data_IF_547135780178
#
_entry.id   IF_547135780178
#
_cell.length_a   1.000
_cell.length_b   1.000
_cell.length_c   1.000
_cell.angle_alpha   90.00
_cell.angle_beta   90.00
_cell.angle_gamma   90.00
#
_symmetry.space_group_name_H-M   'P 1'
#
loop_
_entity.id
_entity.type
_entity.pdbx_description
1 polymer ?
#
# COMPACT_ATOMS: atom_id res chain seq x y z
N UNK A 1 21.33 1.01 26.18
CA UNK A 1 19.94 -0.83 26.28
C UNK A 1 19.02 -0.39 25.08
N UNK A 2 19.37 -0.48 24.15
CA UNK A 2 18.45 -0.16 22.94
C UNK A 2 17.19 -0.96 23.04
N UNK A 3 15.92 -0.03 23.28
CA UNK A 3 14.59 -0.40 23.47
C UNK A 3 14.03 -0.54 22.30
N UNK A 4 14.55 -1.32 21.03
CA UNK A 4 14.04 -1.39 19.91
C UNK A 4 13.37 -2.82 19.32
N UNK A 5 13.29 -4.07 20.42
CA UNK A 5 12.82 -5.11 19.82
C UNK A 5 11.74 -6.16 20.17
N UNK A 6 10.38 -4.83 20.89
CA UNK A 6 9.44 -5.37 21.16
C UNK A 6 8.22 -4.95 20.40
N UNK A 7 8.54 -4.11 19.82
CA UNK A 7 7.21 -3.55 18.64
C UNK A 7 7.19 -3.99 17.24
N UNK A 8 8.54 -4.80 16.77
CA UNK A 8 8.26 -5.13 15.36
C UNK A 8 7.00 -5.75 14.93
N UNK A 9 6.25 -6.75 15.71
CA UNK A 9 5.27 -7.55 15.16
C UNK A 9 4.02 -6.73 15.23
N UNK A 10 3.62 -6.35 15.84
CA UNK A 10 2.30 -5.10 15.97
C UNK A 10 2.31 -4.89 14.52
N UNK A 11 3.01 -3.97 14.36
CA UNK A 11 3.50 -3.09 13.53
C UNK A 11 3.52 -3.85 11.52
N UNK A 12 4.08 -4.95 11.42
CA UNK A 12 3.72 -5.57 10.18
C UNK A 12 2.30 -6.12 10.10
N UNK A 13 1.75 -6.57 10.81
CA UNK A 13 0.27 -6.97 10.81
C UNK A 13 -0.68 -6.10 10.47
N UNK A 14 -0.64 -4.94 11.35
CA UNK A 14 -1.46 -3.82 11.22
C UNK A 14 -1.36 -3.22 10.07
N UNK A 15 -0.19 -3.09 9.73
CA UNK A 15 0.29 -2.15 8.29
C UNK A 15 -0.74 -3.36 6.98
N UNK A 16 -0.45 -4.65 7.34
CA UNK A 16 -1.42 -5.59 6.13
C UNK A 16 -3.02 -5.55 6.44
N UNK A 17 -3.18 -5.59 7.45
CA UNK A 17 -5.03 -4.78 7.81
C UNK A 17 -5.13 -3.46 7.35
N UNK A 18 -4.24 -2.78 7.13
CA UNK A 18 -4.77 -1.46 6.01
C UNK A 18 -4.50 -1.49 4.79
N UNK A 19 -3.83 -2.35 4.27
CA UNK A 19 -4.01 -2.67 3.38
C UNK A 19 -5.04 -3.20 2.71
N UNK A 20 -5.40 -4.16 3.22
CA UNK A 20 -6.41 -4.67 3.25
C UNK A 20 -7.85 -4.21 3.23
N UNK A 21 -7.65 -2.79 4.24
CA UNK A 21 -8.84 -1.87 3.85
C UNK A 21 -8.70 -1.72 3.03
N UNK A 22 -7.77 -1.06 2.45
CA UNK A 22 -7.74 0.10 1.18
C UNK A 22 -8.16 -0.94 0.03
N UNK A 23 -7.48 -2.09 0.16
CA UNK A 23 -8.15 -3.15 -1.18
C UNK A 23 -9.44 -3.91 -1.38
N UNK A 24 -10.32 -3.54 -0.39
CA UNK A 24 -11.38 -4.06 -0.01
C UNK A 24 -12.50 -2.71 -1.32
N UNK A 25 -13.59 -3.64 -1.35
CA UNK A 25 -14.34 -3.48 -2.74
C UNK A 25 -14.58 -1.51 -2.56
N UNK A 26 -15.21 -1.17 -1.16
CA UNK A 26 -15.14 0.42 -0.92
C UNK A 26 -13.78 1.06 -0.77
N UNK A 27 -12.40 0.57 -0.67
CA UNK A 27 -11.39 0.82 -0.62
C UNK A 27 -10.89 1.83 -2.03
N UNK A 28 -10.29 2.60 -1.27
CA UNK A 28 -10.01 3.75 -2.21
C UNK A 28 -8.88 3.58 -3.28
N UNK A 29 -7.66 2.25 -3.02
CA UNK A 29 -6.76 1.42 -4.00
C UNK A 29 -7.98 1.12 -5.01
N UNK A 30 -8.53 0.22 -4.69
CA UNK A 30 -9.56 -0.44 -5.61
C UNK A 30 -10.73 0.49 -6.10
N UNK A 31 -10.48 1.07 -6.00
CA UNK A 31 -11.10 2.78 -6.73
C UNK A 31 -11.00 3.75 -7.67
N UNK A 32 -9.81 3.32 -7.48
CA UNK A 32 -8.59 4.50 -8.31
C UNK A 32 -8.42 3.43 -9.39
N UNK A 33 -7.92 1.98 -9.30
CA UNK A 33 -7.29 1.08 -10.40
C UNK A 33 -8.79 0.07 -10.98
N UNK A 34 -10.10 0.48 -10.77
CA UNK A 34 -10.96 -0.21 -11.13
C UNK A 34 -11.27 0.11 -12.75
N UNK A 35 -10.65 1.35 -13.24
CA UNK A 35 -10.98 1.62 -14.30
C UNK A 35 -10.77 0.97 -15.27
N UNK A 36 -9.79 0.25 -15.35
CA UNK A 36 -8.82 -0.83 -16.22
C UNK A 36 -8.72 -2.02 -15.92
N UNK A 37 -9.61 -3.49 -16.78
CA UNK A 37 -9.72 -5.17 -16.78
C UNK A 37 -7.89 -5.06 -16.25
N UNK A 38 -7.04 -5.12 -16.43
CA UNK A 38 -5.37 -5.03 -16.38
C UNK A 38 -5.16 -5.20 -14.78
N UNK A 39 -5.83 -3.55 -14.03
CA UNK A 39 -5.35 -3.21 -12.68
C UNK A 39 -6.19 -4.04 -11.87
N UNK A 40 -7.44 -4.33 -12.13
CA UNK A 40 -8.38 -5.46 -11.52
C UNK A 40 -7.55 -6.67 -11.54
N UNK A 41 -6.94 -7.63 -12.04
CA UNK A 41 -6.12 -8.44 -12.23
C UNK A 41 -5.16 -8.76 -11.27
N UNK A 42 -4.44 -7.36 -11.11
CA UNK A 42 -3.01 -7.21 -10.42
C UNK A 42 -3.82 -7.04 -8.84
N UNK A 43 -4.84 -6.21 -8.70
CA UNK A 43 -5.09 -6.66 -7.09
C UNK A 43 -5.54 -7.28 -6.87
N UNK A 44 -6.30 -8.48 -7.71
CA UNK A 44 -6.69 -9.84 -7.18
C UNK A 44 -5.06 -10.49 -6.93
N UNK A 45 -4.26 -10.12 -7.61
CA UNK A 45 -3.10 -10.90 -7.42
C UNK A 45 -2.23 -10.46 -5.90
N UNK A 46 -2.35 -9.21 -5.72
CA UNK A 46 -2.27 -8.30 -5.18
C UNK A 46 -2.39 -8.86 -3.71
N UNK A 47 -3.62 -8.63 -3.54
CA UNK A 47 -4.58 -9.44 -2.42
C UNK A 47 -4.31 -10.95 -1.69
N UNK A 48 -4.28 -11.88 -2.80
CA UNK A 48 -3.68 -12.93 -2.49
C UNK A 48 -2.27 -13.51 -1.87
N UNK A 49 -1.37 -12.10 -2.64
CA UNK A 49 0.09 -12.25 -1.91
C UNK A 49 -0.24 -11.99 -0.31
N UNK A 50 -0.93 -11.11 -0.21
CA UNK A 50 -1.03 -10.56 1.40
C UNK A 50 -1.49 -11.14 2.20
N UNK A 51 -2.41 -12.00 2.01
CA UNK A 51 -3.19 -13.17 2.26
C UNK A 51 -1.92 -14.34 2.98
N UNK A 52 -1.28 -14.72 1.29
CA UNK A 52 -0.42 -15.82 2.47
C UNK A 52 0.24 -15.47 3.11
N UNK A 53 1.01 -13.88 3.21
CA UNK A 53 1.89 -13.09 3.67
C UNK A 53 1.48 -13.18 5.32
N UNK A 54 0.27 -12.46 5.54
CA UNK A 54 -0.69 -12.51 6.80
C UNK A 54 -0.69 -14.07 7.29
N UNK A 55 -0.77 -15.35 7.03
CA UNK A 55 -0.60 -16.62 7.29
C UNK A 55 0.51 -16.78 7.96
N UNK A 56 1.84 -16.39 7.47
CA UNK A 56 3.29 -16.82 7.47
C UNK A 56 3.54 -15.77 8.61
N UNK A 57 2.96 -13.96 8.78
CA UNK A 57 3.70 -13.63 9.26
C UNK A 57 3.40 -13.99 10.98
N UNK A 58 2.35 -14.35 11.45
CA UNK A 58 2.52 -14.23 13.07
C UNK A 58 3.38 -15.57 13.60
N UNK A 59 3.69 -16.38 12.67
CA UNK A 59 5.02 -17.79 12.85
C UNK A 59 6.13 -16.55 12.67
N UNK A 60 6.50 -16.04 11.85
CA UNK A 60 7.90 -15.59 11.62
C UNK A 60 8.19 -14.01 12.48
N UNK A 61 7.04 -13.67 13.03
CA UNK A 61 7.17 -12.17 14.29
C UNK A 61 7.48 -13.54 15.61
N UNK A 62 6.67 -14.20 15.96
CA UNK A 62 7.21 -15.04 16.95
C UNK A 62 8.25 -15.66 17.01
N UNK A 63 9.21 -16.07 16.04
CA UNK A 63 10.27 -16.28 15.75
C UNK A 63 11.68 -15.56 15.47
N UNK A 64 11.11 -14.02 15.28
CA UNK A 64 11.91 -12.99 14.57
C UNK A 64 12.94 -13.34 15.66
N UNK A 65 12.71 -13.12 17.53
CA UNK A 65 13.83 -13.36 18.26
C UNK A 65 14.59 -14.68 17.97
N UNK A 66 14.76 -15.47 17.39
CA UNK A 66 15.17 -16.93 17.85
C UNK A 66 15.32 -17.24 16.92
N UNK A 67 15.36 -16.49 15.23
CA UNK A 67 15.83 -16.84 14.25
C UNK A 67 16.44 -15.83 13.28
N UNK A 68 17.61 -15.33 13.27
CA UNK A 68 18.43 -14.53 12.50
C UNK A 68 17.47 -14.32 10.73
N UNK A 69 17.74 -15.56 10.42
CA UNK A 69 17.29 -15.75 9.00
C UNK A 69 15.61 -14.97 9.11
N UNK A 70 14.93 -15.43 10.03
CA UNK A 70 13.46 -15.06 10.10
C UNK A 70 13.34 -13.17 10.34
N UNK A 71 14.63 -12.68 11.18
CA UNK A 71 14.43 -11.42 11.69
C UNK A 71 15.08 -10.75 10.15
N UNK A 72 15.85 -11.21 9.71
CA UNK A 72 16.58 -10.77 8.44
C UNK A 72 14.95 -10.17 7.42
N UNK A 73 14.67 -11.32 7.15
CA UNK A 73 13.21 -11.79 6.16
C UNK A 73 12.49 -10.46 6.19
N UNK A 74 11.78 -10.65 7.80
CA UNK A 74 10.90 -9.32 8.17
C UNK A 74 11.45 -7.98 8.04
N UNK A 75 12.74 -7.67 8.44
CA UNK A 75 13.15 -6.04 7.84
C UNK A 75 13.05 -6.33 6.65
N UNK A 76 13.54 -6.97 5.54
CA UNK A 76 13.57 -6.61 3.95
C UNK A 76 12.00 -6.79 3.78
N UNK A 77 10.82 -6.90 4.53
CA UNK A 77 9.87 -7.22 4.42
C UNK A 77 9.11 -5.69 4.50
N UNK A 78 10.30 -5.29 6.10
CA UNK A 78 9.39 -3.91 5.78
C UNK A 78 9.50 -2.96 5.02
N UNK A 79 10.95 -2.77 4.84
CA UNK A 79 11.24 -2.19 3.78
C UNK A 79 10.38 -2.16 2.51
N UNK A 80 10.29 -3.15 1.50
CA UNK A 80 9.23 -3.27 0.97
C UNK A 80 7.92 -2.88 1.04
N UNK A 81 7.23 -2.96 2.70
CA UNK A 81 5.98 -2.16 2.83
C UNK A 81 6.38 -0.71 2.81
N UNK A 82 7.46 -0.23 3.29
CA UNK A 82 7.29 1.01 3.02
C UNK A 82 7.80 1.33 1.37
N UNK A 83 8.11 0.92 1.11
CA UNK A 83 8.96 1.32 -0.38
C UNK A 83 6.97 1.06 -1.03
N UNK A 84 6.48 0.10 -0.73
CA UNK A 84 5.02 0.26 -1.32
C UNK A 84 4.28 1.67 -1.41
N UNK A 85 4.04 1.95 0.02
CA UNK A 85 3.48 3.34 0.95
C UNK A 85 3.82 4.46 -0.22
N UNK A 86 5.23 4.95 -0.71
CA UNK A 86 6.02 5.60 -1.18
C UNK A 86 5.32 5.64 -2.37
N UNK A 87 5.63 4.32 -3.00
CA UNK A 87 4.84 4.24 -4.85
C UNK A 87 3.09 5.02 -4.72
N UNK A 88 2.19 4.45 -3.44
CA UNK A 88 1.38 4.97 -3.63
C UNK A 88 0.81 6.16 -3.15
N UNK A 89 1.71 6.91 -2.01
CA UNK A 89 1.37 8.33 -1.98
C UNK A 89 1.89 8.77 -3.40
N UNK A 90 3.20 8.61 -4.60
CA UNK A 90 3.33 9.39 -5.48
C UNK A 90 2.24 9.15 -6.65
N UNK A 91 1.68 7.77 -6.11
CA UNK A 91 0.76 7.60 -7.58
C UNK A 91 -0.59 8.49 -7.45
N UNK A 92 -1.05 8.78 -6.11
CA UNK A 92 -2.21 9.62 -5.62
C UNK A 92 -2.00 10.72 -6.05
N UNK A 93 -0.59 11.35 -5.58
CA UNK A 93 0.18 12.73 -5.77
C UNK A 93 -0.33 12.89 -7.53
N UNK A 94 0.32 11.88 -8.15
CA UNK A 94 -0.29 11.96 -9.57
C UNK A 94 -1.15 12.30 -10.19
N UNK A 95 -2.27 11.57 -9.61
CA UNK A 95 -3.63 11.48 -9.83
C UNK A 95 -4.34 12.82 -9.28
N UNK A 96 -3.69 13.42 -8.12
CA UNK A 96 -4.10 14.69 -8.05
C UNK A 96 -3.78 15.87 -8.66
N UNK A 97 -2.38 16.12 -9.35
CA UNK A 97 -2.22 17.03 -10.13
C UNK A 97 -2.86 16.94 -11.39
N UNK A 98 -3.26 15.91 -11.88
CA UNK A 98 -4.00 15.89 -13.24
C UNK A 98 -5.34 15.93 -13.34
N UNK A 99 -5.94 16.11 -11.96
CA UNK A 99 -7.10 16.68 -12.09
C UNK A 99 -7.18 18.39 -11.96
N UNK A 100 -6.03 18.69 -10.64
CA UNK A 100 -6.07 19.88 -10.82
C UNK A 100 -5.71 20.62 -11.81
N UNK A 101 -4.82 20.45 -12.99
CA UNK A 101 -4.48 20.83 -14.04
C UNK A 101 -5.78 20.65 -15.48
N UNK A 102 -6.33 19.92 -15.34
CA UNK A 102 -8.04 19.80 -16.38
C UNK A 102 -8.84 20.38 -15.55
N UNK A 103 -9.08 20.35 -14.02
CA UNK A 103 -10.29 21.69 -13.49
C UNK A 103 -9.70 23.27 -13.95
N UNK A 104 -8.27 23.57 -14.01
CA UNK A 104 -7.75 24.95 -14.29
C UNK A 104 -8.21 25.39 -15.70
N UNK A 105 -7.48 23.89 -16.86
CA UNK A 105 -8.12 24.35 -18.22
C UNK A 105 -10.11 24.69 -18.45
N UNK A 106 -11.00 24.06 -17.97
CA UNK A 106 -11.99 24.42 -18.26
C UNK A 106 -12.57 25.69 -17.35
N UNK A 107 -12.07 25.93 -16.54
CA UNK A 107 -11.89 27.42 -15.93
C UNK A 107 -11.51 28.46 -17.19
N UNK A 108 -10.45 28.75 -17.51
CA UNK A 108 -9.68 29.21 -18.95
C UNK A 108 -10.29 29.47 -20.08
N UNK A 109 -10.70 28.25 -20.43
CA UNK A 109 -11.79 28.28 -21.85
C UNK A 109 -13.10 28.87 -22.08
N UNK A 110 -13.76 28.97 -20.54
CA UNK A 110 -15.04 29.31 -20.17
C UNK A 110 -14.90 31.13 -20.46
N UNK A 111 -13.78 31.97 -19.43
CA UNK A 111 -13.72 33.06 -20.94
C UNK A 111 -13.37 33.64 -21.53
N UNK A 112 -12.72 32.87 -22.41
CA UNK A 112 -12.64 32.93 -24.11
C UNK A 112 -13.77 32.85 -24.76
N UNK A 113 -15.02 32.49 -24.92
CA UNK A 113 -16.17 32.49 -25.63
C UNK A 113 -17.38 33.58 -24.88
N UNK A 114 -17.19 34.59 -25.19
CA UNK A 114 -18.06 35.55 -24.62
C UNK A 114 -17.31 37.07 -25.42
#
# INVERSE_FOLDING_TARGET
MEIGLAVGGAFLSSALNVLFDRLAPQGDLLNMFQKNKHDVRLLKKLKMTLVGLQAVLSDAENKQASNQHVSQWLNELRDAVHGAENLMEQVNYEALIKQTYLSGNHAHNSYDKR
#
